data_IF_358309131308
#
_entry.id   IF_358309131308
#
_cell.length_a   1.000
_cell.length_b   1.000
_cell.length_c   1.000
_cell.angle_alpha   90.00
_cell.angle_beta   90.00
_cell.angle_gamma   90.00
#
_symmetry.space_group_name_H-M   'P 1'
#
loop_
_entity.id
_entity.type
_entity.pdbx_description
1 polymer ?
#
# COMPACT_ATOMS: atom_id res chain seq x y z
N UNK A 1 42.59 7.48 11.33
CA UNK A 1 42.34 6.32 12.11
C UNK A 1 40.80 6.23 11.51
N UNK A 2 40.03 6.40 11.05
CA UNK A 2 38.50 6.18 10.52
C UNK A 2 37.64 4.97 10.29
N UNK A 3 37.33 4.97 11.58
CA UNK A 3 36.28 3.97 11.52
C UNK A 3 34.66 4.52 11.16
N UNK A 4 33.95 4.62 9.75
CA UNK A 4 33.21 4.63 9.23
C UNK A 4 32.52 3.49 9.31
N UNK A 5 32.09 3.34 10.80
CA UNK A 5 31.08 1.85 11.18
C UNK A 5 29.63 1.97 9.70
N UNK A 6 29.76 1.30 8.53
CA UNK A 6 28.95 1.11 7.97
C UNK A 6 27.58 0.93 8.45
N UNK A 7 26.56 1.71 8.59
CA UNK A 7 24.96 0.99 9.03
C UNK A 7 24.82 0.08 8.08
N UNK A 8 25.05 -1.60 8.49
CA UNK A 8 24.36 -2.59 7.30
C UNK A 8 23.73 -3.27 8.22
N UNK A 9 22.17 -2.49 8.70
CA UNK A 9 20.90 -3.36 9.60
C UNK A 9 20.10 -2.56 9.11
N UNK A 10 19.68 -2.70 7.89
CA UNK A 10 18.66 -2.66 7.26
C UNK A 10 18.08 -3.64 6.04
N UNK A 11 17.82 -4.62 6.49
CA UNK A 11 17.27 -5.52 5.69
C UNK A 11 16.26 -6.44 5.79
N UNK A 12 16.49 -7.04 6.54
CA UNK A 12 15.18 -8.47 7.11
C UNK A 12 13.95 -7.26 7.92
N UNK A 13 13.41 -6.88 8.77
CA UNK A 13 12.77 -5.73 9.70
C UNK A 13 11.74 -5.42 8.79
N UNK A 14 12.43 -4.38 7.64
CA UNK A 14 11.56 -3.59 6.94
C UNK A 14 10.86 -4.54 5.47
N UNK A 15 11.07 -5.32 5.01
CA UNK A 15 10.77 -5.85 3.86
C UNK A 15 9.21 -6.97 4.63
N UNK A 16 9.59 -7.34 5.85
CA UNK A 16 8.41 -8.30 6.33
C UNK A 16 7.22 -7.03 6.85
N UNK A 17 7.87 -5.46 7.39
CA UNK A 17 6.79 -4.60 7.56
C UNK A 17 6.03 -4.40 6.29
N UNK A 18 6.92 -3.62 5.13
CA UNK A 18 6.31 -3.34 3.55
C UNK A 18 5.59 -4.22 3.18
N UNK A 19 5.36 -5.71 3.51
CA UNK A 19 4.64 -7.13 2.79
C UNK A 19 3.35 -7.00 3.68
N UNK A 20 3.44 -6.77 5.12
CA UNK A 20 2.14 -6.18 6.07
C UNK A 20 1.52 -5.49 5.55
N UNK A 21 2.47 -4.40 5.64
CA UNK A 21 1.24 -3.41 5.01
C UNK A 21 1.10 -3.16 3.59
N UNK A 22 1.07 -3.75 3.02
CA UNK A 22 0.55 -3.81 1.54
C UNK A 22 -0.61 -5.08 1.22
N UNK A 23 -0.37 -6.30 2.36
CA UNK A 23 -1.32 -7.14 2.31
C UNK A 23 -2.58 -6.36 3.26
N UNK A 24 -2.38 -5.75 4.24
CA UNK A 24 -3.62 -4.73 5.29
C UNK A 24 -4.38 -3.71 4.17
N UNK A 25 -3.43 -3.28 3.01
CA UNK A 25 -3.80 -2.21 2.53
C UNK A 25 -4.76 -3.21 1.12
N UNK A 26 -4.29 -3.56 0.64
CA UNK A 26 -5.16 -4.94 -0.44
C UNK A 26 -6.54 -5.54 0.30
N UNK A 27 -6.31 -5.72 1.59
CA UNK A 27 -7.52 -6.39 2.55
C UNK A 27 -8.66 -4.94 2.76
N UNK A 28 -8.30 -3.94 3.04
CA UNK A 28 -8.48 -2.66 3.33
C UNK A 28 -9.71 -2.34 1.90
N UNK A 29 -8.91 -2.80 0.52
CA UNK A 29 -9.26 -2.00 -0.51
C UNK A 29 -10.24 -3.37 -1.03
N UNK A 30 -10.40 -4.37 -0.70
CA UNK A 30 -11.21 -5.53 -0.88
C UNK A 30 -12.81 -5.04 -0.09
N UNK A 31 -12.00 -4.89 1.06
CA UNK A 31 -13.34 -4.37 2.75
C UNK A 31 -14.38 -3.22 1.96
N UNK A 32 -13.66 -2.53 0.93
CA UNK A 32 -14.18 -1.10 0.95
C UNK A 32 -14.98 -1.44 -0.75
N UNK A 33 -14.52 -2.42 -1.26
CA UNK A 33 -15.22 -2.54 -2.76
C UNK A 33 -16.68 -3.45 -2.33
N UNK A 34 -16.66 -4.42 -1.45
CA UNK A 34 -17.88 -4.95 -1.12
C UNK A 34 -18.71 -4.35 -0.21
N UNK A 35 -18.24 -3.49 0.21
CA UNK A 35 -18.93 -2.50 0.97
C UNK A 35 -19.62 -1.78 0.48
N UNK A 36 -19.20 -1.16 -0.64
CA UNK A 36 -20.14 -0.29 -1.72
C UNK A 36 -20.81 -0.66 -2.36
N UNK A 37 -20.35 -1.86 -2.83
CA UNK A 37 -21.51 -2.67 -3.74
C UNK A 37 -22.99 -3.02 -3.21
N UNK A 38 -22.56 -3.84 -1.37
CA UNK A 38 -23.52 -3.93 -1.04
C UNK A 38 -24.46 -2.89 -0.67
N UNK A 39 -24.19 -1.83 -0.45
CA UNK A 39 -24.62 -0.14 -0.04
C UNK A 39 -25.29 0.43 -1.19
N UNK A 40 -25.03 0.03 -2.69
CA UNK A 40 -25.34 -0.10 -3.82
C UNK A 40 -26.45 -0.61 -4.55
N UNK A 41 -26.77 -1.64 -3.80
CA UNK A 41 -27.70 -2.53 -4.06
C UNK A 41 -28.70 -2.71 -2.81
N UNK A 42 -28.51 -1.28 -2.23
CA UNK A 42 -29.96 -1.44 -1.07
C UNK A 42 -31.08 -0.57 -2.05
N UNK A 43 -32.48 -0.62 -1.41
CA UNK A 43 -33.36 -0.21 -1.91
C UNK A 43 -33.72 1.52 -2.28
N UNK A 44 -33.04 1.80 -1.29
CA UNK A 44 -32.73 3.78 -0.90
C UNK A 44 -31.21 4.20 -0.45
N UNK A 45 -30.17 3.76 -1.68
CA UNK A 45 -28.99 3.70 -0.93
C UNK A 45 -29.00 4.86 -0.87
N UNK A 46 -27.94 5.03 0.71
CA UNK A 46 -27.56 6.27 1.22
C UNK A 46 -26.23 6.93 0.34
N UNK A 47 -26.22 7.92 -0.45
CA UNK A 47 -25.39 8.59 -1.53
C UNK A 47 -24.07 9.04 -0.75
N UNK A 48 -24.38 10.01 0.35
CA UNK A 48 -23.12 10.38 1.19
C UNK A 48 -22.16 9.19 1.73
N UNK A 49 -22.83 8.47 2.14
CA UNK A 49 -21.80 7.56 2.92
C UNK A 49 -20.76 6.40 1.54
N UNK A 50 -21.80 6.04 0.20
CA UNK A 50 -21.04 5.68 -0.47
C UNK A 50 -20.00 6.47 -0.83
N UNK A 51 -20.10 7.46 -1.37
CA UNK A 51 -19.30 8.73 -1.41
C UNK A 51 -17.96 8.91 -0.49
N UNK A 52 -17.81 8.44 0.67
CA UNK A 52 -16.91 8.46 1.38
C UNK A 52 -16.45 6.93 1.09
N UNK A 53 -16.94 6.10 1.20
CA UNK A 53 -16.14 4.66 1.00
C UNK A 53 -15.27 4.79 -0.20
N UNK A 54 -16.19 5.37 -1.25
CA UNK A 54 -15.39 5.84 -2.56
C UNK A 54 -14.23 6.21 -2.80
N UNK A 55 -14.18 7.90 -1.37
CA UNK A 55 -12.91 8.39 -1.36
C UNK A 55 -11.80 7.81 -0.57
N UNK A 56 -12.31 7.08 0.63
CA UNK A 56 -11.81 6.01 1.14
C UNK A 56 -10.96 5.04 0.67
N UNK A 57 -11.61 4.62 -0.59
CA UNK A 57 -11.19 3.46 -1.48
C UNK A 57 -9.92 4.21 -2.53
N UNK A 58 -10.10 5.06 -3.12
CA UNK A 58 -8.97 5.76 -3.73
C UNK A 58 -7.81 6.02 -3.44
N UNK A 59 -8.01 6.64 -1.77
CA UNK A 59 -6.93 6.82 -1.02
C UNK A 59 -5.88 5.81 -0.83
N UNK A 60 -6.78 4.02 -0.29
CA UNK A 60 -5.94 3.11 -0.56
C UNK A 60 -5.29 2.28 -1.54
N UNK A 61 -6.31 2.67 -2.56
CA UNK A 61 -5.58 2.85 -4.07
C UNK A 61 -4.12 3.45 -4.47
N UNK A 62 -4.12 4.39 -4.08
CA UNK A 62 -3.27 5.48 -4.12
C UNK A 62 -2.10 5.68 -3.14
N UNK A 63 -2.17 4.38 -2.29
CA UNK A 63 -1.26 3.42 -1.33
C UNK A 63 -0.37 2.92 -1.72
N UNK A 64 -1.38 1.99 -2.73
CA UNK A 64 -1.57 0.46 -2.87
C UNK A 64 -0.24 0.72 -3.66
N UNK A 65 -0.58 1.55 -4.97
CA UNK A 65 0.46 2.18 -6.21
C UNK A 65 1.59 2.54 -5.67
N UNK A 66 2.06 3.88 -4.59
CA UNK A 66 2.92 3.66 -4.03
C UNK A 66 3.86 2.78 -3.67
N UNK A 67 3.38 1.91 -2.65
CA UNK A 67 3.77 0.65 -1.95
C UNK A 67 4.70 -0.57 -3.65
N UNK A 68 3.48 -0.31 -4.53
CA UNK A 68 4.25 -1.56 -5.07
C UNK A 68 5.31 -0.95 -6.47
N UNK A 69 5.02 1.37 -6.49
CA UNK A 69 6.41 1.83 -7.19
C UNK A 69 7.59 1.84 -6.13
N UNK A 70 7.48 1.61 -5.23
CA UNK A 70 8.62 1.64 -3.87
C UNK A 70 9.42 0.26 -4.22
N UNK A 71 8.86 -0.90 -4.26
CA UNK A 71 8.79 -2.23 -4.49
C UNK A 71 9.51 -2.36 -5.65
N UNK A 72 9.26 -1.72 -6.59
CA UNK A 72 9.89 -1.75 -7.99
C UNK A 72 11.35 -1.02 -8.14
N UNK A 73 10.89 0.23 -7.55
CA UNK A 73 12.35 0.70 -7.16
C UNK A 73 13.52 0.01 -6.46
N UNK A 74 13.32 -0.84 -5.18
CA UNK A 74 13.89 -1.34 -4.59
C UNK A 74 14.33 -2.86 -5.45
N UNK A 75 13.92 -2.91 -6.36
CA UNK A 75 14.11 -4.34 -7.46
C UNK A 75 15.18 -4.02 -8.59
N UNK A 76 15.10 -2.77 -8.49
CA UNK A 76 16.47 -2.35 -9.93
C UNK A 76 17.76 -3.03 -9.31
N UNK A 77 18.71 -4.01 -10.27
CA UNK A 77 19.48 -3.88 -10.03
C UNK A 77 20.83 -2.60 -9.87
N UNK A 78 21.39 -2.43 -8.80
CA UNK A 78 22.05 -1.63 -8.61
C UNK A 78 23.26 -1.31 -9.88
N UNK A 79 22.85 -0.94 -11.00
CA UNK A 79 23.87 -0.83 -11.91
C UNK A 79 25.37 -0.73 -10.85
N UNK A 80 26.15 -1.10 -11.06
CA UNK A 80 27.96 -0.77 -10.55
C UNK A 80 28.27 0.44 -11.99
N UNK A 81 28.64 1.39 -11.84
CA UNK A 81 29.16 2.05 -12.24
C UNK A 81 30.45 1.67 -12.18
N UNK A 82 31.00 0.91 -13.75
CA UNK A 82 32.46 0.44 -13.66
C UNK A 82 33.48 1.39 -14.30
#
# INVERSE_FOLDING_TARGET
>A
MNAYSRPQLVSQGQLKQADEVRRKVEQDIAFLCDRIAALEAQSRPNRPVIETYRTMLASRQSVLKWLQDGELRHQAPRARAL
#
